data_IF_016988153051
#
_entry.id   IF_016988153051
#
_cell.length_a   1.000
_cell.length_b   1.000
_cell.length_c   1.000
_cell.angle_alpha   90.00
_cell.angle_beta   90.00
_cell.angle_gamma   90.00
#
_symmetry.space_group_name_H-M   'P 1'
#
loop_
_entity.id
_entity.type
_entity.pdbx_description
1 polymer ?
#
# COMPACT_ATOMS: atom_id res chain seq x y z
N UNK A 1 16.72 21.17 -14.02
CA UNK A 1 15.63 20.92 -14.22
C UNK A 1 14.71 19.92 -15.29
N UNK A 2 15.23 18.60 -14.63
CA UNK A 2 14.85 17.81 -15.97
C UNK A 2 13.00 17.46 -15.69
N UNK A 3 12.23 17.70 -17.03
CA UNK A 3 10.94 17.54 -16.72
C UNK A 3 10.67 15.98 -16.52
N UNK A 4 9.98 15.36 -15.38
CA UNK A 4 9.53 14.27 -15.88
C UNK A 4 8.82 13.72 -16.95
N UNK A 5 8.75 12.75 -17.75
CA UNK A 5 8.15 12.39 -18.51
C UNK A 5 6.53 12.39 -18.31
N UNK A 6 5.43 12.91 -18.89
CA UNK A 6 4.35 12.71 -18.96
C UNK A 6 3.64 11.20 -18.97
N UNK A 7 3.08 10.71 -17.63
CA UNK A 7 2.45 9.55 -17.40
C UNK A 7 1.19 9.56 -18.55
N UNK A 8 1.60 7.89 -19.73
CA UNK A 8 0.50 7.76 -19.95
C UNK A 8 -0.97 7.72 -19.66
N UNK A 9 -1.85 8.49 -19.59
CA UNK A 9 -3.03 9.16 -19.23
C UNK A 9 -3.66 7.26 -19.71
N UNK A 10 -4.61 6.41 -18.29
CA UNK A 10 -4.96 5.09 -18.28
C UNK A 10 -6.26 5.27 -19.64
N UNK A 11 -5.80 5.02 -20.89
CA UNK A 11 -7.03 4.60 -22.21
C UNK A 11 -8.07 3.69 -21.65
N UNK A 12 -9.21 4.39 -21.57
CA UNK A 12 -10.26 2.98 -21.37
C UNK A 12 -10.42 2.09 -22.27
N UNK A 13 -9.50 1.07 -21.83
CA UNK A 13 -10.09 -0.35 -22.66
C UNK A 13 -8.47 -1.08 -22.86
N UNK A 14 -7.20 -0.88 -22.17
CA UNK A 14 -6.63 -2.09 -21.72
C UNK A 14 -6.95 -2.79 -20.67
N UNK A 15 -7.08 -4.20 -21.10
CA UNK A 15 -7.29 -4.93 -20.32
C UNK A 15 -6.19 -5.15 -19.75
N UNK A 16 -6.18 -4.38 -18.32
CA UNK A 16 -5.19 -4.95 -17.11
C UNK A 16 -5.24 -6.27 -16.52
N UNK A 17 -4.42 -6.65 -17.02
CA UNK A 17 -3.67 -7.76 -16.97
C UNK A 17 -3.52 -8.14 -15.48
N UNK A 18 -4.48 -9.58 -14.64
CA UNK A 18 -3.81 -9.70 -13.16
C UNK A 18 -2.45 -10.07 -13.07
N UNK A 19 -1.89 -9.40 -12.19
CA UNK A 19 -0.60 -9.37 -11.52
C UNK A 19 -0.72 -10.78 -10.49
N UNK A 20 -1.80 -10.84 -9.89
CA UNK A 20 -2.04 -12.07 -9.43
C UNK A 20 -3.18 -12.87 -9.56
N UNK A 21 -3.54 -14.13 -9.56
CA UNK A 21 -4.78 -14.61 -9.43
C UNK A 21 -4.98 -15.52 -8.44
N UNK A 22 -5.98 -15.93 -7.91
CA UNK A 22 -6.03 -16.57 -7.33
C UNK A 22 -7.60 -17.27 -6.89
N UNK A 23 -8.45 -18.69 -6.46
CA UNK A 23 -9.49 -19.09 -6.32
C UNK A 23 -10.58 -17.31 -5.83
N UNK A 24 -11.58 -17.46 -6.34
CA UNK A 24 -12.70 -16.61 -5.63
C UNK A 24 -12.87 -16.16 -4.00
N UNK A 25 -12.42 -15.42 -3.67
CA UNK A 25 -12.65 -15.03 -1.87
C UNK A 25 -13.60 -15.29 -1.92
N UNK A 26 -14.03 -15.49 -0.51
CA UNK A 26 -15.08 -15.48 0.39
C UNK A 26 -15.72 -14.06 0.88
N UNK A 27 -16.67 -14.06 1.31
CA UNK A 27 -17.29 -12.36 1.88
C UNK A 27 -17.85 -12.83 2.48
N UNK A 28 -17.43 -11.82 3.84
CA UNK A 28 -18.41 -12.07 5.06
C UNK A 28 -18.07 -10.36 5.77
N UNK A 29 -19.03 -10.30 7.07
CA UNK A 29 -19.19 -9.21 7.98
C UNK A 29 -17.72 -9.58 9.00
N UNK A 30 -17.00 -8.69 8.91
CA UNK A 30 -15.96 -8.48 10.37
C UNK A 30 -16.85 -7.90 11.52
N UNK A 31 -16.61 -9.05 12.44
CA UNK A 31 -17.36 -8.49 13.60
C UNK A 31 -15.93 -8.08 14.82
N UNK A 32 -14.61 -8.54 15.04
CA UNK A 32 -14.20 -7.85 15.59
C UNK A 32 -12.56 -8.42 15.46
N UNK A 33 -11.77 -7.92 16.06
CA UNK A 33 -10.04 -7.61 15.81
C UNK A 33 -9.62 -7.89 16.86
N UNK A 34 -8.25 -8.55 17.27
CA UNK A 34 -7.95 -9.37 18.84
C UNK A 34 -6.81 -9.59 18.77
N UNK A 35 -5.58 -9.22 19.37
CA UNK A 35 -4.27 -9.87 19.86
C UNK A 35 -3.59 -9.26 18.49
N UNK A 36 -3.97 -8.70 17.73
CA UNK A 36 -3.12 -7.95 16.21
C UNK A 36 -3.30 -9.18 15.17
N UNK A 37 -3.21 -10.63 15.23
CA UNK A 37 -3.47 -11.32 14.20
C UNK A 37 -4.79 -12.02 14.26
N UNK A 38 -5.51 -12.10 15.24
CA UNK A 38 -6.65 -12.78 15.33
C UNK A 38 -8.17 -11.38 14.56
N UNK A 39 -8.88 -12.30 13.78
CA UNK A 39 -10.10 -11.66 13.72
C UNK A 39 -11.09 -12.94 13.77
N UNK A 40 -12.96 -12.46 13.82
CA UNK A 40 -13.56 -13.14 13.93
C UNK A 40 -14.89 -12.33 12.86
N UNK A 41 -15.15 -13.17 11.97
CA UNK A 41 -15.84 -13.08 10.81
C UNK A 41 -16.93 -13.66 10.85
N UNK A 42 -18.41 -13.10 10.10
CA UNK A 42 -19.84 -13.94 10.39
C UNK A 42 -19.70 -14.02 8.39
N UNK A 43 -19.55 -15.55 8.00
CA UNK A 43 -20.10 -15.77 6.71
C UNK A 43 -21.42 -15.32 6.60
N UNK A 44 -21.38 -16.07 5.28
CA UNK A 44 -23.07 -15.77 4.85
C UNK A 44 -23.40 -17.44 4.81
N UNK A 45 -24.44 -17.03 6.02
CA UNK A 45 -25.29 -18.07 6.61
C UNK A 45 -25.15 -17.80 7.88
N UNK A 46 -24.77 -16.83 8.82
CA UNK A 46 -24.24 -16.45 10.17
C UNK A 46 -23.46 -17.30 10.79
N UNK A 47 -22.54 -18.19 9.99
CA UNK A 47 -21.75 -18.52 11.16
C UNK A 47 -20.55 -18.23 11.12
N UNK A 48 -19.83 -17.89 12.35
CA UNK A 48 -19.08 -17.31 13.10
C UNK A 48 -17.52 -17.84 12.97
N UNK A 49 -16.29 -17.51 12.03
CA UNK A 49 -15.06 -18.20 12.06
C UNK A 49 -14.11 -17.04 12.45
N UNK A 50 -12.92 -17.78 12.87
CA UNK A 50 -11.85 -16.87 13.77
C UNK A 50 -10.65 -17.17 12.31
N UNK A 51 -10.74 -16.17 11.61
CA UNK A 51 -9.66 -15.55 11.03
C UNK A 51 -7.86 -15.42 11.27
N UNK A 52 -7.19 -15.70 10.11
CA UNK A 52 -5.67 -15.08 10.69
C UNK A 52 -6.14 -13.53 9.69
N UNK A 53 -5.50 -12.45 10.87
CA UNK A 53 -4.99 -11.27 9.89
C UNK A 53 -3.65 -11.05 10.26
N UNK A 54 -3.35 -11.20 8.85
CA UNK A 54 -2.01 -11.03 8.61
C UNK A 54 -1.11 -9.40 8.86
N UNK A 55 -2.29 -8.83 9.09
CA UNK A 55 -1.92 -7.27 9.35
C UNK A 55 -1.50 -7.28 10.81
N UNK A 56 0.06 -6.53 11.32
CA UNK A 56 -0.04 -6.68 12.87
C UNK A 56 -0.10 -4.98 12.90
N UNK A 57 -0.06 -3.86 12.20
CA UNK A 57 -0.06 -2.54 12.73
C UNK A 57 -1.67 -2.47 13.15
N UNK A 58 -2.22 -1.02 12.83
CA UNK A 58 -3.18 -0.81 13.50
C UNK A 58 -4.02 -0.29 12.54
N UNK A 59 -3.98 -0.84 11.34
CA UNK A 59 -4.80 -0.90 10.05
C UNK A 59 -6.10 0.61 10.19
N UNK A 60 -4.78 1.40 10.62
CA UNK A 60 -5.49 2.95 10.45
C UNK A 60 -6.53 3.28 8.82
N UNK A 61 -7.64 3.36 9.32
CA UNK A 61 -9.28 3.48 7.94
C UNK A 61 -9.20 2.11 6.97
N UNK A 62 -8.58 0.89 7.50
CA UNK A 62 -9.06 -0.28 7.19
C UNK A 62 -9.88 -1.31 8.26
N UNK A 63 -9.59 -1.46 9.46
CA UNK A 63 -10.37 -2.00 10.48
C UNK A 63 -11.41 -1.24 10.98
N UNK A 64 -12.65 -1.98 9.77
CA UNK A 64 -14.18 -1.48 10.50
C UNK A 64 -15.15 -2.29 10.95
N UNK A 65 -15.46 -3.19 12.05
CA UNK A 65 -16.22 -3.84 12.78
C UNK A 65 -17.54 -3.51 12.46
N UNK A 66 -18.82 -4.62 11.83
CA UNK A 66 -19.34 -4.45 11.04
C UNK A 66 -19.46 -4.41 9.21
N UNK A 67 -18.34 -3.81 8.82
CA UNK A 67 -17.77 -3.92 7.49
C UNK A 67 -17.73 -4.76 6.68
N UNK A 68 -17.75 -4.95 5.22
CA UNK A 68 -17.64 -6.25 4.91
C UNK A 68 -16.21 -6.72 4.00
N UNK A 69 -15.47 -7.62 4.34
CA UNK A 69 -14.56 -8.65 4.20
C UNK A 69 -14.21 -9.27 2.88
N UNK A 70 -13.30 -9.88 2.59
CA UNK A 70 -12.75 -11.10 1.70
C UNK A 70 -11.70 -11.96 2.43
N UNK A 71 -12.00 -12.96 2.42
CA UNK A 71 -11.44 -14.27 3.20
C UNK A 71 -11.07 -15.16 2.28
N UNK A 72 -10.00 -15.71 2.14
CA UNK A 72 -9.07 -16.78 1.61
C UNK A 72 -8.96 -18.02 2.71
N UNK A 73 -10.10 -19.29 1.89
CA UNK A 73 -9.72 -20.51 2.76
C UNK A 73 -9.03 -21.61 2.04
N UNK A 74 -8.01 -21.55 3.20
CA UNK A 74 -6.66 -22.35 2.87
C UNK A 74 -6.70 -23.59 3.73
N UNK A 75 -6.97 -24.88 4.43
CA UNK A 75 -7.23 -25.74 5.26
C UNK A 75 -6.30 -26.63 4.80
N UNK A 76 -4.78 -26.39 5.95
CA UNK A 76 -3.86 -27.70 5.93
C UNK A 76 -3.98 -27.96 7.46
N UNK A 77 -3.24 -29.43 7.35
CA UNK A 77 -2.70 -30.29 8.51
C UNK A 77 -1.50 -29.16 9.61
N UNK A 78 -1.08 -28.70 8.79
CA UNK A 78 -0.02 -27.62 9.70
C UNK A 78 -0.38 -26.33 9.61
N UNK A 79 -1.83 -26.15 9.39
CA UNK A 79 -2.43 -24.68 10.02
C UNK A 79 -3.23 -24.64 10.80
N UNK A 80 -3.47 -23.56 11.85
CA UNK A 80 -3.81 -23.64 13.43
C UNK A 80 -5.21 -23.21 12.83
N UNK A 81 -5.29 -22.00 11.30
CA UNK A 81 -6.56 -21.07 11.48
C UNK A 81 -6.18 -21.62 9.68
N UNK A 82 -7.71 -21.94 9.55
CA UNK A 82 -8.18 -22.16 7.82
C UNK A 82 -8.39 -21.18 6.91
N UNK A 83 -8.94 -19.63 7.74
CA UNK A 83 -9.18 -18.73 6.86
C UNK A 83 -7.99 -17.76 7.20
N UNK A 84 -7.74 -16.73 6.54
CA UNK A 84 -7.16 -15.68 6.32
C UNK A 84 -8.11 -14.51 5.61
N UNK A 85 -8.07 -13.56 6.14
CA UNK A 85 -8.32 -12.37 5.74
C UNK A 85 -7.69 -11.34 4.71
N UNK A 86 -8.17 -11.51 3.83
CA UNK A 86 -7.34 -10.63 2.48
C UNK A 86 -7.68 -9.39 2.37
N UNK A 87 -8.68 -9.01 2.62
CA UNK A 87 -9.66 -7.71 1.71
C UNK A 87 -10.22 -6.67 2.83
N UNK A 88 -10.42 -5.94 3.05
CA UNK A 88 -11.70 -4.82 3.43
C UNK A 88 -12.25 -3.95 2.36
N UNK A 89 -13.39 -4.26 2.62
CA UNK A 89 -14.19 -2.80 1.99
C UNK A 89 -14.39 -1.42 2.58
N UNK A 90 -13.58 -0.35 2.48
CA UNK A 90 -14.10 0.67 2.73
C UNK A 90 -14.59 1.83 1.70
N UNK A 91 -14.68 3.15 2.27
CA UNK A 91 -15.54 4.34 1.84
C UNK A 91 -14.47 5.07 1.06
N UNK A 92 -13.85 5.10 -0.01
CA UNK A 92 -13.18 5.44 -1.03
C UNK A 92 -13.39 7.01 -1.32
N UNK A 93 -11.79 7.30 -2.13
CA UNK A 93 -11.86 8.88 -2.04
C UNK A 93 -12.87 9.92 -2.39
N UNK A 94 -13.54 9.06 -3.26
CA UNK A 94 -15.03 9.18 -4.08
C UNK A 94 -16.39 9.22 -3.18
N UNK A 95 -16.45 8.57 -2.08
CA UNK A 95 -17.13 7.81 -1.28
C UNK A 95 -17.93 6.34 -1.57
N UNK A 96 -17.56 5.80 -2.91
CA UNK A 96 -18.07 4.97 -3.85
C UNK A 96 -16.94 3.41 -2.60
N UNK A 97 -17.86 2.58 -2.20
CA UNK A 97 -17.26 1.49 -1.61
C UNK A 97 -15.50 1.27 -2.51
N UNK A 98 -14.53 0.87 -1.74
CA UNK A 98 -13.23 0.20 -2.56
C UNK A 98 -12.59 -0.76 -1.61
N UNK A 99 -12.43 -1.91 -2.75
CA UNK A 99 -12.01 -3.22 -1.70
C UNK A 99 -9.89 -2.81 -1.79
N UNK A 100 -9.89 -2.74 -0.60
CA UNK A 100 -7.99 -2.49 0.12
C UNK A 100 -7.93 -3.87 0.56
N UNK A 101 -6.46 -4.46 -0.34
CA UNK A 101 -5.70 -5.02 0.51
C UNK A 101 -5.41 -4.99 1.66
N UNK A 102 -5.60 -6.21 2.83
CA UNK A 102 -5.09 -5.68 3.87
C UNK A 102 -4.11 -6.82 4.63
N UNK A 103 -3.71 -7.80 3.69
CA UNK A 103 -2.33 -8.98 3.81
C UNK A 103 -1.48 -8.29 3.26
N UNK A 104 -0.72 -8.00 4.82
CA UNK A 104 0.37 -7.25 4.39
C UNK A 104 1.82 -8.61 3.39
N UNK A 105 1.28 -9.52 3.32
CA UNK A 105 2.07 -10.91 2.82
C UNK A 105 2.30 -10.80 1.47
N UNK A 106 1.45 -9.86 0.61
CA UNK A 106 1.17 -9.93 -0.60
C UNK A 106 2.04 -9.14 -1.20
N UNK A 107 2.29 -7.71 -0.76
CA UNK A 107 3.01 -6.75 -1.39
C UNK A 107 4.42 -6.45 -2.07
N UNK A 108 5.29 -7.71 -1.54
CA UNK A 108 6.72 -8.14 -1.93
C UNK A 108 5.85 -8.66 -3.01
N UNK A 109 5.52 -9.91 -3.46
CA UNK A 109 4.72 -10.67 -4.37
C UNK A 109 4.50 -10.00 -5.55
N UNK A 110 3.24 -9.10 -5.27
CA UNK A 110 2.90 -8.01 -6.35
C UNK A 110 3.86 -7.21 -7.01
N UNK A 111 4.81 -6.82 -6.14
CA UNK A 111 5.86 -5.68 -6.94
C UNK A 111 6.66 -6.68 -7.65
N UNK A 112 6.97 -7.86 -7.05
CA UNK A 112 8.19 -8.67 -8.22
C UNK A 112 7.46 -9.32 -9.06
N UNK A 113 6.05 -9.62 -9.22
CA UNK A 113 5.19 -10.27 -10.56
C UNK A 113 5.26 -8.84 -11.26
N UNK A 114 4.92 -7.64 -10.76
CA UNK A 114 4.86 -6.28 -11.48
C UNK A 114 6.20 -6.21 -12.27
N UNK A 115 7.40 -6.60 -11.83
CA UNK A 115 8.69 -6.36 -12.18
C UNK A 115 9.12 -7.34 -13.01
N UNK A 116 8.46 -8.43 -12.61
CA UNK A 116 8.63 -9.63 -13.84
C UNK A 116 7.81 -9.83 -15.05
N UNK A 117 6.67 -9.00 -14.89
CA UNK A 117 6.38 -8.91 -16.32
C UNK A 117 6.66 -7.06 -17.04
N UNK A 118 7.37 -6.78 -16.79
CA UNK A 118 7.67 -5.97 -17.41
C UNK A 118 7.15 -4.32 -17.51
N UNK A 119 5.99 -4.67 -16.19
CA UNK A 119 5.27 -3.44 -16.43
C UNK A 119 5.85 -2.04 -15.70
N UNK A 120 7.24 -2.47 -15.16
CA UNK A 120 7.57 -1.17 -14.43
C UNK A 120 9.28 -0.98 -15.32
N UNK A 121 9.42 -1.44 -16.28
CA UNK A 121 10.28 -1.28 -17.09
C UNK A 121 10.88 0.41 -17.61
N UNK A 122 9.52 1.28 -17.99
CA UNK A 122 9.91 2.29 -18.42
C UNK A 122 10.17 3.19 -16.99
N UNK A 123 10.60 2.85 -15.73
CA UNK A 123 10.81 3.69 -14.36
C UNK A 123 12.79 2.83 -13.93
N UNK A 124 12.57 1.39 -14.28
CA UNK A 124 13.68 0.54 -13.58
C UNK A 124 14.35 0.34 -14.68
N UNK A 125 14.16 0.35 -16.14
CA UNK A 125 15.36 0.14 -17.40
C UNK A 125 14.65 -1.54 -16.92
N UNK A 126 15.16 -2.69 -18.24
CA UNK A 126 15.15 -4.00 -18.60
C UNK A 126 16.13 -4.64 -16.99
N UNK A 127 15.46 -5.75 -16.65
CA UNK A 127 16.15 -6.37 -15.43
C UNK A 127 16.10 -7.71 -15.40
N UNK A 128 17.93 -8.16 -15.59
CA UNK A 128 18.06 -9.56 -16.04
C UNK A 128 18.09 -10.26 -14.97
N UNK A 129 18.23 -9.56 -13.84
CA UNK A 129 18.06 -10.21 -12.02
C UNK A 129 17.59 -10.22 -11.38
N UNK A 130 16.60 -10.64 -10.25
CA UNK A 130 16.04 -10.42 -8.59
C UNK A 130 16.03 -11.11 -8.09
N UNK A 131 16.84 -10.61 -6.69
CA UNK A 131 17.10 -11.49 -5.62
C UNK A 131 16.27 -10.61 -4.77
N UNK A 132 15.74 -11.57 -3.43
CA UNK A 132 15.02 -11.48 -2.75
C UNK A 132 15.72 -11.21 -1.34
N UNK A 133 15.27 -10.32 -0.25
CA UNK A 133 16.04 -10.54 1.11
C UNK A 133 17.51 -10.37 1.53
N UNK A 134 17.70 -9.68 0.47
CA UNK A 134 19.17 -9.38 0.38
C UNK A 134 20.30 -8.51 1.59
N UNK A 135 20.89 -9.08 2.47
CA UNK A 135 21.00 -8.19 3.41
C UNK A 135 22.07 -7.36 2.80
N UNK A 136 22.01 -5.86 3.32
CA UNK A 136 22.56 -4.28 2.62
C UNK A 136 22.41 -3.15 4.22
N UNK A 137 23.02 -2.37 4.18
CA UNK A 137 23.64 -1.05 4.85
C UNK A 137 24.53 -1.41 5.87
N UNK A 138 24.42 -0.43 6.78
CA UNK A 138 25.66 -0.27 7.49
C UNK A 138 25.86 -1.80 8.83
N UNK A 139 27.06 -2.60 8.42
CA UNK A 139 26.71 -3.49 9.14
C UNK A 139 25.99 -4.89 8.30
N UNK A 140 25.31 -4.53 7.63
CA UNK A 140 24.43 -5.45 7.05
C UNK A 140 23.58 -6.03 8.10
N UNK A 141 22.84 -5.36 8.60
CA UNK A 141 21.77 -5.09 9.64
C UNK A 141 20.40 -5.11 9.25
N UNK A 142 20.28 -4.72 7.93
CA UNK A 142 18.96 -4.79 7.07
C UNK A 142 18.89 -5.96 5.77
N UNK A 143 18.17 -5.96 5.74
CA UNK A 143 17.69 -6.58 4.08
C UNK A 143 16.99 -5.82 3.43
N UNK A 144 17.06 -5.89 2.09
CA UNK A 144 16.73 -5.03 0.99
C UNK A 144 14.96 -6.29 0.56
N UNK A 145 14.05 -5.91 0.71
CA UNK A 145 12.90 -6.63 -0.22
C UNK A 145 13.31 -7.06 -1.41
N UNK A 146 14.00 -6.53 -2.71
CA UNK A 146 14.47 -6.68 -3.73
C UNK A 146 16.01 -6.28 -3.94
N UNK A 147 16.69 -6.13 -4.69
CA UNK A 147 17.83 -6.35 -5.42
C UNK A 147 18.06 -6.45 -6.78
N UNK A 148 17.99 -5.73 -7.64
CA UNK A 148 17.78 -5.46 -9.28
C UNK A 148 19.21 -5.64 -9.66
N UNK A 149 19.70 -6.85 -10.46
CA UNK A 149 20.50 -5.96 -11.61
C UNK A 149 20.03 -5.91 -13.36
N UNK A 150 19.93 -4.59 -13.57
CA UNK A 150 20.15 -4.11 -14.75
C UNK A 150 20.17 -5.25 -16.03
N UNK A 151 19.62 -5.34 -16.79
CA UNK A 151 20.27 -6.21 -18.30
C UNK A 151 21.45 -5.34 -18.77
N UNK A 152 21.97 -5.72 -19.15
CA UNK A 152 23.28 -5.43 -20.22
C UNK A 152 22.86 -4.36 -21.24
N UNK A 153 21.78 -4.04 -21.75
CA UNK A 153 21.45 -2.92 -22.62
C UNK A 153 20.59 -2.11 -21.64
N UNK A 154 20.73 -1.83 -20.83
CA UNK A 154 19.88 -0.86 -19.75
C UNK A 154 20.64 0.06 -19.78
N UNK A 155 20.00 1.76 -19.71
CA UNK A 155 20.87 3.17 -19.93
C UNK A 155 21.86 3.24 -18.41
N UNK A 156 21.56 2.67 -17.41
CA UNK A 156 22.25 2.78 -16.05
C UNK A 156 22.62 1.01 -15.54
N UNK A 157 23.63 0.85 -16.05
CA UNK A 157 24.30 -0.42 -15.29
C UNK A 157 24.37 -0.66 -13.80
N UNK A 158 24.02 0.19 -13.18
CA UNK A 158 23.64 0.49 -11.51
C UNK A 158 22.55 -0.29 -11.15
N UNK A 159 23.32 -1.35 -9.81
CA UNK A 159 22.54 -2.23 -9.08
C UNK A 159 20.76 -1.50 -8.52
N UNK A 160 19.84 -1.67 -8.41
CA UNK A 160 18.56 -1.30 -7.98
C UNK A 160 18.78 -1.99 -6.96
N UNK A 161 18.89 -0.84 -5.41
CA UNK A 161 18.00 -1.48 -4.30
C UNK A 161 16.14 -0.89 -4.54
N UNK A 162 15.89 -2.24 -3.84
CA UNK A 162 14.02 -1.76 -4.12
C UNK A 162 13.49 -2.16 -2.64
N UNK A 163 13.14 -1.01 -1.92
CA UNK A 163 12.08 -1.18 -0.76
C UNK A 163 10.24 -1.34 -1.35
N UNK A 164 10.05 -2.44 -0.68
CA UNK A 164 8.32 -2.16 -0.76
C UNK A 164 7.75 -1.62 0.52
N UNK A 165 6.59 -0.89 0.55
CA UNK A 165 5.73 -0.26 1.79
C UNK A 165 4.64 -0.44 1.29
N UNK A 166 3.82 -1.40 2.36
CA UNK A 166 2.58 -1.74 1.96
C UNK A 166 1.82 -0.50 3.06
N UNK A 167 1.00 0.41 1.45
CA UNK A 167 -0.06 1.55 1.99
C UNK A 167 -1.57 1.44 1.87
N UNK A 168 -2.06 1.29 2.88
CA UNK A 168 -3.46 1.36 3.10
C UNK A 168 -4.37 2.80 3.57
N UNK A 169 -3.62 3.26 4.46
CA UNK A 169 -4.25 4.45 4.87
C UNK A 169 -4.05 5.59 3.93
N UNK A 170 -5.30 6.05 3.73
CA UNK A 170 -5.29 7.69 2.59
C UNK A 170 -5.82 8.67 3.40
N UNK A 171 -5.63 9.74 3.38
CA UNK A 171 -6.44 11.42 3.01
C UNK A 171 -6.57 11.62 1.61
N UNK A 172 -7.94 11.69 1.35
CA UNK A 172 -8.56 11.68 -0.02
C UNK A 172 -8.43 10.72 -1.05
N UNK A 173 -7.82 11.15 -1.67
CA UNK A 173 -7.06 10.31 -2.94
C UNK A 173 -5.76 10.22 -2.92
N UNK A 174 -5.01 10.48 -1.84
CA UNK A 174 -3.33 10.65 -1.38
C UNK A 174 -3.64 9.42 -0.68
N UNK A 175 -2.43 8.65 -0.55
CA UNK A 175 -2.25 7.44 -0.02
C UNK A 175 -1.13 7.95 0.71
N UNK A 176 -1.10 7.16 1.85
CA UNK A 176 -0.14 8.17 2.75
C UNK A 176 0.42 6.90 3.61
N UNK A 177 1.98 7.33 4.08
CA UNK A 177 2.78 6.08 4.65
C UNK A 177 3.77 6.54 5.43
N UNK A 178 3.89 6.13 6.37
CA UNK A 178 3.46 5.22 7.61
C UNK A 178 2.07 5.47 8.29
N UNK A 179 1.01 4.58 8.73
CA UNK A 179 -0.13 5.21 9.52
C UNK A 179 -0.19 5.35 10.94
N UNK A 180 1.43 4.94 11.26
CA UNK A 180 1.72 5.34 12.92
C UNK A 180 3.34 5.35 12.75
N UNK A 181 3.98 5.96 14.00
CA UNK A 181 5.12 5.93 14.14
C UNK A 181 6.25 4.65 13.57
N UNK A 182 7.33 4.72 12.60
CA UNK A 182 8.07 3.60 12.17
C UNK A 182 9.49 4.03 12.17
N UNK A 183 10.06 3.28 13.23
CA UNK A 183 11.52 3.95 13.46
C UNK A 183 12.20 2.67 12.55
N UNK A 184 11.80 1.72 12.29
CA UNK A 184 12.06 0.70 10.92
C UNK A 184 11.84 1.54 9.82
N UNK A 185 10.73 2.13 9.54
CA UNK A 185 10.18 2.40 7.95
C UNK A 185 11.74 3.57 7.97
N UNK A 186 12.02 4.95 8.83
CA UNK A 186 13.02 5.97 8.81
C UNK A 186 14.35 5.44 9.04
N UNK A 187 14.68 3.90 9.57
CA UNK A 187 15.98 3.36 9.51
C UNK A 187 16.41 3.19 7.99
N UNK A 188 15.35 2.73 7.39
CA UNK A 188 14.96 1.60 6.07
C UNK A 188 15.58 3.08 4.65
N UNK A 189 15.04 4.54 5.21
CA UNK A 189 15.04 5.14 4.14
C UNK A 189 16.49 5.89 4.50
N UNK A 190 17.32 5.84 5.58
CA UNK A 190 18.41 6.53 5.72
C UNK A 190 19.78 5.49 5.01
N UNK A 191 19.06 4.00 4.62
CA UNK A 191 20.13 3.20 4.47
C UNK A 191 19.71 2.97 2.65
N UNK A 192 18.46 3.25 2.60
CA UNK A 192 18.42 3.38 1.00
C UNK A 192 19.56 4.98 0.62
N UNK A 193 19.36 5.75 1.37
CA UNK A 193 20.19 7.03 0.54
C UNK A 193 21.65 6.50 0.72
N UNK A 194 22.25 5.73 1.72
CA UNK A 194 23.11 5.44 1.89
C UNK A 194 24.01 4.58 1.08
N UNK A 195 22.76 4.21 -0.08
CA UNK A 195 23.39 3.47 -0.94
C UNK A 195 23.49 4.01 -2.45
N UNK A 196 23.28 5.25 -2.29
CA UNK A 196 23.18 6.47 -3.68
C UNK A 196 24.85 7.17 -3.59
N UNK A 197 25.57 7.39 -4.28
CA UNK A 197 24.87 7.03 -5.93
C UNK A 197 25.80 6.01 -6.55
N UNK A 198 26.41 4.87 -5.80
CA UNK A 198 27.02 3.70 -6.42
C UNK A 198 25.79 2.58 -6.64
N UNK A 199 24.80 2.89 -6.17
CA UNK A 199 23.52 2.26 -6.63
C UNK A 199 22.21 3.17 -6.99
N UNK A 200 21.56 2.36 -7.45
CA UNK A 200 19.98 3.02 -7.47
C UNK A 200 19.17 2.78 -6.64
N UNK A 201 18.37 3.31 -5.99
CA UNK A 201 17.82 3.51 -4.38
C UNK A 201 16.48 3.58 -5.08
N UNK A 202 15.49 2.68 -4.53
CA UNK A 202 13.64 2.71 -5.10
C UNK A 202 12.97 2.72 -4.04
N UNK A 203 12.62 3.47 -3.61
CA UNK A 203 10.96 2.52 -2.37
C UNK A 203 9.52 2.73 -3.55
N UNK A 204 9.05 1.82 -3.17
CA UNK A 204 7.48 1.27 -3.80
C UNK A 204 6.79 1.35 -2.98
N UNK A 205 5.96 2.48 -2.31
CA UNK A 205 4.68 2.44 -1.76
C UNK A 205 3.95 1.43 -2.84
N UNK A 206 3.75 0.36 -2.49
CA UNK A 206 2.49 -0.43 -3.11
C UNK A 206 1.03 0.34 -1.92
N UNK A 207 0.48 0.79 -2.82
CA UNK A 207 -1.00 1.38 -2.91
C UNK A 207 -1.53 0.27 -3.31
N UNK A 208 -2.61 -0.61 -1.85
CA UNK A 208 -3.26 -1.66 -1.91
C UNK A 208 -4.73 -1.25 -2.14
N UNK A 209 -5.12 -0.43 -2.78
CA UNK A 209 -6.07 0.25 -2.82
C UNK A 209 -6.34 1.02 -4.34
N UNK A 210 -7.81 1.41 -5.19
CA UNK A 210 -7.25 1.71 -6.77
C UNK A 210 -8.32 2.86 -6.48
N UNK A 211 -8.59 3.74 -5.41
CA UNK A 211 -9.19 4.93 -4.99
C UNK A 211 -8.17 6.04 -5.08
N UNK A 212 -7.21 5.59 -4.78
CA UNK A 212 -5.88 6.51 -4.62
C UNK A 212 -5.66 7.15 -5.84
N UNK A 213 -4.86 8.18 -6.04
CA UNK A 213 -4.21 9.05 -7.22
C UNK A 213 -2.72 9.60 -6.86
N UNK A 214 -2.15 9.83 -5.47
CA UNK A 214 -0.85 10.16 -5.24
C UNK A 214 -1.06 9.80 -4.13
N UNK A 215 0.54 9.79 -3.94
CA UNK A 215 0.77 9.55 -2.47
C UNK A 215 1.90 10.44 -2.16
N UNK A 216 2.04 9.88 -0.41
CA UNK A 216 2.61 11.42 0.12
C UNK A 216 3.29 10.60 1.65
N UNK A 217 4.47 10.96 2.26
CA UNK A 217 5.13 10.65 3.14
C UNK A 217 3.78 11.22 4.07
N UNK A 218 3.64 10.08 5.41
CA UNK A 218 2.89 9.78 6.84
C UNK A 218 3.39 11.16 7.64
N UNK A 219 3.76 12.59 7.47
CA UNK A 219 3.90 13.46 8.29
C UNK A 219 2.84 13.66 9.74
N UNK A 220 1.75 13.18 9.39
CA UNK A 220 0.59 13.34 10.89
C UNK A 220 1.22 12.22 11.68
N UNK A 221 1.67 10.70 11.12
CA UNK A 221 1.64 9.72 11.60
C UNK A 221 3.18 9.62 12.43
N UNK A 222 4.16 10.19 11.88
CA UNK A 222 5.36 10.31 12.10
C UNK A 222 6.02 10.93 11.29
N UNK A 223 5.97 12.86 12.44
CA UNK A 223 7.06 13.92 11.21
C UNK A 223 8.31 12.90 10.69
N UNK A 224 9.13 12.76 11.54
CA UNK A 224 11.02 12.19 11.54
C UNK A 224 10.74 11.32 10.31
N UNK A 225 10.00 10.59 9.70
CA UNK A 225 9.72 9.84 8.86
C UNK A 225 9.80 10.53 7.76
N UNK A 226 8.62 11.46 7.58
CA UNK A 226 8.30 12.65 6.84
C UNK A 226 9.51 13.11 6.04
N UNK A 227 10.08 13.75 7.31
CA UNK A 227 11.91 14.31 6.95
C UNK A 227 12.56 13.84 6.48
N UNK A 228 13.03 12.21 6.70
CA UNK A 228 13.94 11.40 5.96
C UNK A 228 13.48 11.33 4.91
N UNK A 229 12.05 11.21 4.39
CA UNK A 229 11.83 10.93 3.59
C UNK A 229 12.10 11.86 2.20
N UNK A 230 11.99 12.85 2.96
CA UNK A 230 12.26 14.35 2.05
C UNK A 230 14.08 14.59 1.89
N UNK A 231 14.61 14.18 2.80
CA UNK A 231 16.42 13.56 2.87
C UNK A 231 16.64 12.57 1.52
N UNK A 232 15.76 11.28 1.83
CA UNK A 232 15.98 10.49 0.91
C UNK A 232 15.88 10.77 -0.50
N UNK A 233 15.03 11.70 -0.88
CA UNK A 233 15.00 11.87 -2.48
C UNK A 233 16.07 13.39 -2.71
N UNK A 234 16.13 14.45 -2.04
CA UNK A 234 17.26 14.88 -2.08
C UNK A 234 18.47 13.68 -2.21
N UNK A 235 18.63 13.02 -1.88
CA UNK A 235 19.95 12.47 -2.02
C UNK A 235 20.07 11.47 -3.10
N UNK A 236 18.74 11.36 -3.99
CA UNK A 236 18.54 10.42 -5.29
C UNK A 236 18.19 9.47 -5.11
N UNK A 237 16.98 9.38 -4.12
CA UNK A 237 16.24 7.83 -4.10
C UNK A 237 14.82 8.36 -4.53
N UNK A 238 14.60 7.02 -5.68
CA UNK A 238 13.84 7.14 -6.37
C UNK A 238 12.36 6.40 -5.71
N UNK A 239 11.08 7.00 -5.99
CA UNK A 239 9.72 6.75 -5.04
C UNK A 239 8.99 6.99 -6.40
N UNK A 240 8.38 5.17 -6.60
CA UNK A 240 7.48 4.98 -7.27
C UNK A 240 6.39 4.41 -7.00
N UNK A 241 5.23 5.05 -6.08
CA UNK A 241 4.13 4.77 -5.59
C UNK A 241 3.26 3.76 -6.79
N UNK A 242 3.10 2.54 -6.90
CA UNK A 242 2.39 1.39 -7.71
C UNK A 242 1.12 1.25 -7.45
N UNK A 243 0.08 1.40 -7.95
CA UNK A 243 -1.33 1.15 -7.51
C UNK A 243 -2.07 -0.26 -8.08
N UNK A 244 -2.67 -0.47 -6.70
CA UNK A 244 -3.53 -2.20 -7.34
C UNK A 244 -4.64 -2.11 -7.27
N UNK A 245 -5.26 -2.65 -7.94
CA UNK A 245 -6.71 -2.61 -7.81
C UNK A 245 -6.71 -4.56 -7.13
N UNK A 246 -7.85 -4.42 -5.88
CA UNK A 246 -8.01 -5.73 -5.64
C UNK A 246 -9.62 -6.11 -6.18
N UNK A 247 -9.63 -7.07 -6.66
CA UNK A 247 -10.71 -8.23 -6.87
C UNK A 247 -11.13 -8.91 -6.60
N UNK A 248 -12.17 -9.70 -6.05
CA UNK A 248 -12.31 -11.03 -6.05
C UNK A 248 -11.12 -12.24 -6.56
N UNK A 249 -10.89 -12.42 -7.65
CA UNK A 249 -10.42 -13.32 -8.52
C UNK A 249 -8.15 -13.05 -8.16
N UNK A 250 -8.62 -11.84 -8.30
CA UNK A 250 -6.92 -11.69 -8.38
C UNK A 250 -6.36 -10.00 -7.99
N UNK A 251 -5.66 -9.42 -8.19
CA UNK A 251 -5.46 -8.15 -8.16
C UNK A 251 -4.63 -7.66 -9.45
N UNK A 252 -4.82 -6.83 -10.10
CA UNK A 252 -4.64 -6.20 -11.14
C UNK A 252 -3.15 -4.92 -11.30
N UNK A 253 -2.62 -3.93 -11.38
CA UNK A 253 -2.11 -3.10 -11.39
C UNK A 253 -2.71 -2.23 -11.69
N UNK A 254 -2.24 -0.65 -11.95
CA UNK A 254 -3.14 0.35 -12.57
C UNK A 254 -2.27 1.68 -12.75
N UNK A 255 -1.13 1.13 -13.08
CA UNK A 255 -0.08 2.83 -13.18
C UNK A 255 0.91 2.38 -12.02
N UNK A 256 2.00 3.79 -11.77
CA UNK A 256 2.48 4.42 -10.70
C UNK A 256 1.93 5.54 -10.90
N UNK A 257 1.82 5.97 -9.86
CA UNK A 257 1.33 7.29 -9.44
C UNK A 257 1.65 8.71 -8.84
N UNK A 258 1.43 10.26 -9.26
CA UNK A 258 2.58 10.81 -8.67
C UNK A 258 2.97 10.78 -7.07
N UNK A 259 4.39 11.73 -6.49
CA UNK A 259 4.35 11.33 -5.50
C UNK A 259 4.49 12.87 -5.01
N UNK A 260 3.79 13.10 -3.65
CA UNK A 260 3.95 14.75 -3.22
C UNK A 260 5.02 14.66 -2.24
N UNK A 261 5.96 15.88 -2.06
CA UNK A 261 6.96 16.08 -0.83
C UNK A 261 6.34 16.14 0.57
N UNK A 262 4.63 16.50 0.88
CA UNK A 262 4.32 16.33 2.27
C UNK A 262 2.66 15.93 2.06
N UNK A 263 2.39 15.17 3.40
CA UNK A 263 1.01 14.94 3.11
C UNK A 263 -0.03 16.25 3.08
N UNK A 264 -0.69 16.10 2.75
CA UNK A 264 -1.80 17.17 2.54
C UNK A 264 -2.34 17.62 4.00
N UNK A 265 -2.43 18.80 4.35
CA UNK A 265 -3.01 18.88 5.37
C UNK A 265 -4.50 18.55 5.81
N UNK A 266 -4.89 18.08 6.47
CA UNK A 266 -6.31 17.47 6.79
C UNK A 266 -7.50 19.16 6.53
N UNK A 267 -8.12 18.77 5.23
CA UNK A 267 -9.50 19.57 5.38
C UNK A 267 -10.04 19.78 6.56
N UNK A 268 -10.30 20.67 7.17
CA UNK A 268 -10.81 21.30 8.56
C UNK A 268 -12.17 21.06 7.83
N UNK A 269 -12.91 20.07 8.50
CA UNK A 269 -14.25 19.88 8.22
C UNK A 269 -14.50 20.84 8.83
N UNK A 270 -15.52 21.64 7.67
CA UNK A 270 -16.47 22.81 7.89
C UNK A 270 -17.08 22.16 8.15
N UNK A 271 -17.56 21.88 9.80
CA UNK A 271 -18.75 21.58 10.35
C UNK A 271 -19.81 22.50 10.43
N UNK A 272 -20.97 22.00 9.67
CA UNK A 272 -22.38 22.59 9.49
C UNK A 272 -22.76 22.61 10.72
N UNK A 273 -22.39 23.34 12.01
CA UNK A 273 -22.94 23.79 12.90
C UNK A 273 -24.66 23.72 12.25
N UNK A 274 -25.02 22.89 13.23
CA UNK A 274 -26.67 22.76 12.85
C UNK A 274 -26.98 23.73 13.84
N UNK A 275 -27.60 25.04 13.14
CA UNK A 275 -28.16 25.65 13.62
C UNK A 275 -29.23 25.26 14.51
N UNK A 276 -29.32 25.94 16.24
CA UNK A 276 -30.40 25.40 17.24
C UNK A 276 -31.12 25.57 16.69
N UNK A 277 -32.81 25.20 16.97
CA UNK A 277 -33.44 25.66 16.26
C UNK A 277 -34.39 26.50 17.02
N UNK A 278 -34.65 27.92 16.12
CA UNK A 278 -35.57 29.20 16.63
C UNK A 278 -36.58 28.51 17.59
N UNK A 279 -36.52 29.02 18.25
CA UNK A 279 -37.97 28.97 19.67
C UNK A 279 -38.67 29.35 18.91
N UNK A 280 -39.94 28.57 18.57
CA UNK A 280 -41.18 28.86 18.23
C UNK A 280 -42.04 30.06 18.99
N UNK A 281 -43.08 30.79 18.55
CA UNK A 281 -43.69 31.62 19.24
C UNK A 281 -44.68 31.18 20.06
N UNK A 282 -44.32 31.15 21.34
CA UNK A 282 -45.42 31.09 22.35
C UNK A 282 -46.76 32.10 22.07
N UNK A 283 -47.61 31.58 21.93
CA UNK A 283 -48.92 31.67 21.81
C UNK A 283 -49.17 31.45 23.78
N UNK A 284 -50.09 33.05 23.66
CA UNK A 284 -51.17 33.23 25.23
C UNK A 284 -52.49 32.12 25.10
#
# INVERSE_FOLDING_TARGET
>A
MALSPALPSPGDGSEALPVLAWEPLVEGVLRRRWKRFLAEVELPGGELVTVHCANTGPMTGVLRPGGRVRLRHAPSPSRKLEWTWEQAEVPGSDGAPVWVGVNTALPNRLVRETIARGLLEPWLGPVAEMRAEVPYGEGRRSRIDLLLRPAPEAEDPRPIYLEVKNTTWCQGDVGVFPDTVSERGQKHLRELAGVVPEARAVLVPCLSRADVRRFAPGDSADPRYGELFREALAAGVEVLPCRYRYGREGVRWEGVVPVLLRQPEAEARLDARAEPPTPGPSEP
#
